data_IF_489321846286
#
_entry.id   IF_489321846286
#
_cell.length_a   1.000
_cell.length_b   1.000
_cell.length_c   1.000
_cell.angle_alpha   90.00
_cell.angle_beta   90.00
_cell.angle_gamma   90.00
#
_symmetry.space_group_name_H-M   'P 1'
#
loop_
_entity.id
_entity.type
_entity.pdbx_description
1 polymer ?
#
# COMPACT_ATOMS: atom_id res chain seq x y z
N UNK A 1 68.42 -24.83 4.25
CA UNK A 1 67.54 -24.32 5.63
C UNK A 1 66.82 -23.73 5.02
N UNK A 2 65.90 -24.00 4.22
CA UNK A 2 64.74 -22.80 3.37
C UNK A 2 63.31 -23.49 2.89
N UNK A 3 62.69 -24.43 4.04
CA UNK A 3 61.33 -24.65 3.97
C UNK A 3 60.14 -24.90 5.43
N UNK A 4 60.16 -23.07 5.21
CA UNK A 4 59.02 -22.68 6.45
C UNK A 4 58.08 -21.97 5.90
N UNK A 5 58.35 -21.08 4.71
CA UNK A 5 57.76 -19.87 4.78
C UNK A 5 56.36 -19.47 4.00
N UNK A 6 56.34 -21.07 3.31
CA UNK A 6 55.27 -20.96 2.29
C UNK A 6 53.70 -21.57 3.43
N UNK A 7 54.10 -22.70 4.62
CA UNK A 7 53.13 -22.54 5.14
C UNK A 7 52.18 -21.38 6.25
N UNK A 8 53.09 -20.17 6.21
CA UNK A 8 52.10 -19.57 7.22
C UNK A 8 51.81 -18.22 6.45
N UNK A 9 51.89 -17.98 4.86
CA UNK A 9 50.82 -17.73 4.06
C UNK A 9 49.66 -17.83 3.78
N UNK A 10 49.74 -19.37 3.48
CA UNK A 10 48.40 -20.02 3.17
C UNK A 10 47.31 -20.00 4.57
N UNK A 11 47.84 -20.37 5.95
CA UNK A 11 47.05 -20.32 6.30
C UNK A 11 46.78 -18.86 7.35
N UNK A 12 47.37 -17.97 6.62
CA UNK A 12 46.63 -16.23 7.10
C UNK A 12 45.97 -15.83 5.86
N UNK A 13 46.23 -16.20 4.68
CA UNK A 13 45.04 -16.61 3.70
C UNK A 13 43.61 -17.15 4.28
N UNK A 14 43.49 -18.58 4.36
CA UNK A 14 42.15 -18.91 5.12
C UNK A 14 41.94 -18.56 5.98
N UNK A 15 42.58 -17.86 6.82
CA UNK A 15 41.89 -17.27 7.85
C UNK A 15 41.23 -15.76 8.02
N UNK A 16 41.87 -15.23 7.08
CA UNK A 16 41.35 -13.61 6.42
C UNK A 16 39.67 -14.37 5.47
N UNK A 17 39.83 -15.47 4.57
CA UNK A 17 38.74 -15.68 4.19
C UNK A 17 37.42 -16.33 5.28
N UNK A 18 37.83 -16.66 6.00
CA UNK A 18 36.94 -17.11 7.03
C UNK A 18 36.07 -16.41 8.10
N UNK A 19 37.49 -15.34 8.57
CA UNK A 19 37.07 -13.64 8.85
C UNK A 19 35.89 -13.22 8.26
N UNK A 20 36.39 -13.09 6.61
CA UNK A 20 35.29 -12.45 5.70
C UNK A 20 33.62 -13.15 5.56
N UNK A 21 33.74 -14.63 5.69
CA UNK A 21 32.39 -15.24 6.43
C UNK A 21 31.96 -15.09 7.05
N UNK A 22 32.79 -14.56 8.55
CA UNK A 22 31.98 -14.56 9.83
C UNK A 22 31.26 -13.07 10.28
N UNK A 23 31.59 -11.94 9.07
CA UNK A 23 31.16 -10.67 10.04
C UNK A 23 29.95 -10.49 9.04
N UNK A 24 29.38 -11.28 8.44
CA UNK A 24 28.01 -10.59 7.23
C UNK A 24 27.12 -10.95 8.38
N UNK A 25 27.09 -10.09 9.27
CA UNK A 25 26.35 -9.79 10.48
C UNK A 25 24.83 -9.96 9.88
N UNK A 26 23.94 -10.34 9.64
CA UNK A 26 22.74 -10.24 9.11
C UNK A 26 22.05 -8.75 9.72
N UNK A 27 22.48 -7.79 9.03
CA UNK A 27 21.75 -6.35 9.80
C UNK A 27 20.40 -6.73 9.20
N UNK A 28 19.57 -7.17 9.57
CA UNK A 28 18.07 -7.38 9.46
C UNK A 28 17.68 -5.81 9.85
N UNK A 29 17.69 -5.64 9.18
CA UNK A 29 16.78 -4.14 8.98
C UNK A 29 15.37 -4.40 9.11
N UNK A 30 15.25 -3.65 10.37
CA UNK A 30 13.74 -3.10 11.33
C UNK A 30 12.82 -3.17 9.47
N UNK A 31 11.65 -4.26 9.50
CA UNK A 31 11.06 -4.16 8.57
C UNK A 31 10.40 -2.50 8.24
N UNK A 32 10.28 -2.27 7.13
CA UNK A 32 9.68 -0.33 7.38
C UNK A 32 8.34 -0.52 7.94
N UNK A 33 8.34 0.69 8.65
CA UNK A 33 6.96 1.33 9.05
C UNK A 33 6.02 1.37 8.04
N UNK A 34 4.75 0.49 8.48
CA UNK A 34 3.80 0.57 7.55
C UNK A 34 3.08 1.46 7.46
N UNK A 35 2.83 2.39 6.10
CA UNK A 35 2.02 3.58 6.17
C UNK A 35 0.56 3.66 6.17
N UNK A 36 -0.28 4.13 6.37
CA UNK A 36 -1.41 4.17 6.89
C UNK A 36 -2.07 3.97 5.34
N UNK A 37 -1.85 4.71 4.39
CA UNK A 37 -2.73 4.51 2.89
C UNK A 37 -2.29 2.88 2.49
N UNK A 38 -0.74 2.22 2.89
CA UNK A 38 -1.00 1.21 2.16
C UNK A 38 -1.66 0.19 2.86
N UNK A 39 -1.84 -0.06 4.11
CA UNK A 39 -3.34 -0.45 5.54
C UNK A 39 -4.04 -0.28 4.42
N UNK A 40 -5.26 0.92 3.90
CA UNK A 40 -6.32 1.29 4.09
C UNK A 40 -6.73 1.11 2.42
N UNK A 41 -6.14 1.48 1.83
CA UNK A 41 -5.62 1.18 0.34
C UNK A 41 -5.67 0.12 -0.65
N UNK A 42 -4.61 -0.39 0.20
CA UNK A 42 -4.16 -1.95 -0.54
C UNK A 42 -4.54 -3.15 0.51
N UNK A 43 -4.79 -2.62 1.81
CA UNK A 43 -5.03 -3.83 2.85
C UNK A 43 -3.76 -4.56 3.15
N UNK A 44 -2.67 -4.14 2.86
CA UNK A 44 -1.40 -4.84 3.29
C UNK A 44 -0.37 -3.87 4.44
N UNK A 45 -0.22 -4.33 5.21
CA UNK A 45 0.12 -5.39 6.28
C UNK A 45 -1.32 -5.39 6.77
N UNK A 46 -1.87 -7.49 7.09
CA UNK A 46 -3.02 -6.98 7.88
C UNK A 46 -2.98 -6.49 9.06
N UNK A 47 -3.84 -5.28 9.87
CA UNK A 47 -4.19 -4.60 11.17
C UNK A 47 -3.74 -5.61 12.31
N UNK A 48 -4.56 -6.95 11.95
CA UNK A 48 -3.70 -8.15 13.37
C UNK A 48 -2.17 -8.74 13.73
N UNK A 49 -1.60 -8.05 12.80
CA UNK A 49 -0.33 -8.18 12.40
C UNK A 49 0.76 -6.86 13.08
N UNK A 50 -0.04 -5.80 12.78
CA UNK A 50 0.59 -4.35 13.06
C UNK A 50 0.19 -4.91 14.49
N UNK A 51 -1.03 -4.94 15.33
CA UNK A 51 -1.35 -4.57 16.71
C UNK A 51 0.01 -5.60 17.52
N UNK A 52 0.02 -6.78 17.06
CA UNK A 52 1.37 -7.59 17.51
C UNK A 52 2.66 -6.74 17.67
N UNK A 53 3.12 -5.70 16.59
CA UNK A 53 4.24 -5.19 16.22
C UNK A 53 4.31 -3.99 17.54
N UNK A 54 4.32 -4.39 19.16
CA UNK A 54 4.20 -2.85 19.97
C UNK A 54 5.57 -1.69 19.71
N UNK A 55 6.25 -2.02 18.70
CA UNK A 55 7.47 -1.08 18.82
C UNK A 55 7.00 -0.11 17.30
N UNK A 56 6.09 -0.16 16.80
CA UNK A 56 5.47 0.75 15.87
C UNK A 56 5.26 2.02 16.39
N UNK A 57 5.52 3.41 16.21
CA UNK A 57 5.77 4.50 16.58
C UNK A 57 4.32 5.20 15.73
N UNK A 58 3.26 4.77 16.33
CA UNK A 58 1.52 5.35 15.59
C UNK A 58 2.10 6.81 15.65
N UNK A 59 2.38 7.67 14.40
CA UNK A 59 1.69 8.95 14.54
C UNK A 59 0.31 9.37 14.97
N UNK A 60 -0.30 10.74 14.62
CA UNK A 60 -1.57 11.13 15.31
C UNK A 60 -2.35 10.57 14.19
N UNK A 61 -1.89 10.35 12.41
CA UNK A 61 -2.96 10.17 11.98
C UNK A 61 -3.71 8.30 12.03
N UNK A 62 -2.58 7.48 12.51
CA UNK A 62 -2.46 6.19 12.74
C UNK A 62 -3.00 6.16 13.71
N UNK A 63 -3.15 6.70 15.03
CA UNK A 63 -3.68 6.77 16.24
C UNK A 63 -5.32 6.66 16.18
N UNK A 64 -5.65 7.99 14.70
CA UNK A 64 -7.02 8.01 14.92
C UNK A 64 -7.48 7.33 14.20
N UNK A 65 -7.05 6.79 12.99
CA UNK A 65 -7.39 5.68 12.19
C UNK A 65 -7.93 4.48 13.29
N UNK A 66 -6.83 3.72 13.73
CA UNK A 66 -7.01 2.58 15.16
C UNK A 66 -8.16 3.23 15.82
N UNK A 67 -8.12 4.51 15.98
CA UNK A 67 -9.64 4.68 17.12
C UNK A 67 -10.77 4.72 16.32
N UNK A 68 -10.88 4.56 14.71
CA UNK A 68 -11.85 4.11 14.90
C UNK A 68 -12.89 3.17 13.55
N UNK A 69 -11.81 2.21 14.36
CA UNK A 69 -11.98 0.53 13.99
C UNK A 69 -13.14 -0.11 15.05
N UNK A 70 -14.04 -0.62 15.43
CA UNK A 70 -14.55 -0.93 16.02
C UNK A 70 -14.09 -2.33 16.51
N UNK A 71 -14.04 -2.35 18.28
CA UNK A 71 -13.78 -3.84 18.38
C UNK A 71 -14.05 -5.34 17.65
N UNK A 72 -15.01 -5.11 16.91
CA UNK A 72 -15.65 -6.39 16.56
C UNK A 72 -15.36 -6.25 14.69
N UNK A 73 -14.33 -5.52 14.46
CA UNK A 73 -14.42 -5.42 12.94
C UNK A 73 -13.19 -6.02 12.63
N UNK A 74 -13.99 -6.72 11.61
CA UNK A 74 -13.14 -7.82 10.34
C UNK A 74 -11.60 -7.43 10.36
N UNK A 75 -11.57 -5.82 10.15
CA UNK A 75 -10.07 -5.73 9.87
C UNK A 75 -9.35 -6.11 10.92
N UNK A 76 -9.68 -6.19 12.42
CA UNK A 76 -8.92 -6.82 13.71
C UNK A 76 -8.42 -8.27 13.53
N UNK A 77 -9.40 -9.12 13.21
CA UNK A 77 -9.50 -10.74 13.14
C UNK A 77 -9.09 -11.04 11.92
N UNK A 78 -9.17 -10.53 10.59
CA UNK A 78 -9.10 -10.81 9.19
C UNK A 78 -7.92 -11.76 9.51
N UNK A 79 -7.52 -13.05 8.94
CA UNK A 79 -6.01 -13.46 8.92
C UNK A 79 -6.04 -13.36 7.22
N UNK A 80 -4.51 -12.98 6.57
CA UNK A 80 -4.06 -13.39 5.47
C UNK A 80 -4.93 -14.01 4.60
N UNK A 81 -5.01 -14.06 3.34
CA UNK A 81 -5.96 -15.19 2.59
C UNK A 81 -4.37 -16.41 2.07
N UNK A 82 -5.58 -17.78 2.25
CA UNK A 82 -4.24 -18.97 2.15
C UNK A 82 -4.34 -19.13 0.63
N UNK A 83 -4.94 -18.64 0.03
CA UNK A 83 -4.50 -18.82 -1.62
C UNK A 83 -5.73 -17.89 -2.79
N UNK A 84 -5.61 -17.48 -3.71
CA UNK A 84 -5.63 -16.78 -5.07
C UNK A 84 -7.37 -16.46 -5.01
N UNK A 85 -8.39 -17.48 -4.35
CA UNK A 85 -9.75 -17.06 -4.53
C UNK A 85 -10.29 -16.50 -3.63
N UNK A 86 -9.56 -16.73 -2.49
CA UNK A 86 -9.49 -16.52 -0.52
C UNK A 86 -8.88 -14.89 -0.70
N UNK A 87 -7.77 -14.64 -2.07
CA UNK A 87 -7.46 -12.89 -1.85
C UNK A 87 -8.13 -11.88 -2.15
N UNK A 88 -9.15 -12.35 -3.61
CA UNK A 88 -9.98 -12.21 -4.06
C UNK A 88 -11.02 -10.86 -3.17
N UNK A 89 -11.54 -11.82 -2.39
CA UNK A 89 -12.47 -12.51 -1.19
C UNK A 89 -12.31 -10.89 0.22
N UNK A 90 -11.04 -11.59 -0.20
CA UNK A 90 -10.28 -10.94 1.40
C UNK A 90 -10.16 -9.48 0.97
N UNK A 91 -9.98 -9.15 -0.48
CA UNK A 91 -9.57 -7.82 -0.76
C UNK A 91 -10.96 -6.72 -0.96
N UNK A 92 -12.00 -7.67 -1.63
CA UNK A 92 -13.66 -6.81 -1.37
C UNK A 92 -13.75 -6.89 -0.26
N UNK A 93 -13.70 -7.84 1.03
CA UNK A 93 -14.33 -7.70 2.29
C UNK A 93 -13.28 -6.49 3.02
N UNK A 94 -11.87 -5.98 2.61
CA UNK A 94 -11.05 -5.75 3.56
C UNK A 94 -11.59 -3.74 2.51
N UNK A 95 -11.46 -3.83 1.78
CA UNK A 95 -12.19 -2.74 1.14
C UNK A 95 -13.23 -2.24 1.49
N UNK A 96 -14.61 -2.67 1.42
CA UNK A 96 -15.76 -2.44 2.34
C UNK A 96 -15.82 -2.11 3.51
N UNK A 97 -15.03 -2.93 4.58
CA UNK A 97 -15.02 -2.40 5.95
C UNK A 97 -13.95 -0.94 6.06
N UNK A 98 -12.90 -0.85 5.29
CA UNK A 98 -12.12 0.30 4.94
C UNK A 98 -12.95 1.58 4.79
N UNK A 99 -14.19 1.23 3.77
CA UNK A 99 -15.00 2.58 3.22
C UNK A 99 -16.05 2.46 4.91
N UNK A 100 -16.31 1.75 4.99
CA UNK A 100 -17.36 1.70 6.41
C UNK A 100 -16.83 2.19 7.80
N UNK A 101 -15.49 1.40 7.91
CA UNK A 101 -14.90 2.63 9.04
C UNK A 101 -13.90 4.07 8.92
N UNK A 102 -14.36 4.20 7.89
CA UNK A 102 -13.97 5.56 7.50
C UNK A 102 -15.31 6.86 7.03
N UNK A 103 -16.08 6.84 6.36
CA UNK A 103 -17.36 7.21 5.87
C UNK A 103 -18.25 6.63 6.85
N UNK A 104 -18.20 5.90 7.92
CA UNK A 104 -19.29 5.27 8.61
C UNK A 104 -20.70 4.57 8.63
N UNK A 105 -20.83 3.91 9.29
CA UNK A 105 -21.93 2.96 9.51
C UNK A 105 -22.86 3.25 8.04
N UNK A 106 -23.31 4.16 8.17
CA UNK A 106 -24.57 4.34 7.37
C UNK A 106 -24.32 4.08 5.89
N UNK A 107 -22.94 4.24 5.40
CA UNK A 107 -22.16 3.50 4.39
C UNK A 107 -21.96 2.33 3.61
N UNK A 108 -22.28 0.93 4.43
CA UNK A 108 -22.12 -0.09 4.62
C UNK A 108 -22.71 -0.79 3.11
N UNK A 109 -24.02 -0.59 2.98
CA UNK A 109 -24.59 -1.09 1.94
C UNK A 109 -24.22 -0.37 0.16
N UNK A 110 -23.37 0.62 0.14
CA UNK A 110 -23.04 1.45 -0.71
C UNK A 110 -21.54 0.85 -0.98
N UNK A 111 -20.91 1.19 0.56
CA UNK A 111 -19.08 0.24 0.21
C UNK A 111 -19.39 -1.42 -0.21
N UNK A 112 -20.27 -2.01 0.01
CA UNK A 112 -20.26 -3.45 -0.20
C UNK A 112 -20.43 -3.47 -1.77
N UNK A 113 -21.84 -2.37 -2.39
CA UNK A 113 -21.93 -2.39 -3.49
C UNK A 113 -21.03 -1.88 -4.16
N UNK A 114 -19.84 -0.98 -3.97
CA UNK A 114 -18.86 -0.51 -4.68
C UNK A 114 -17.99 -1.66 -4.62
N UNK A 115 -17.78 -2.52 -3.10
CA UNK A 115 -15.95 -3.73 -3.43
C UNK A 115 -16.41 -4.62 -4.04
N UNK A 116 -17.92 -4.87 -4.46
CA UNK A 116 -18.14 -6.22 -5.13
C UNK A 116 -17.53 -6.05 -6.70
N UNK A 117 -18.66 -4.47 -7.38
CA UNK A 117 -18.78 -4.11 -8.50
C UNK A 117 -16.90 -3.87 -9.11
N UNK A 118 -16.13 -3.31 -8.47
CA UNK A 118 -14.80 -2.74 -8.93
C UNK A 118 -13.91 -3.88 -9.46
N UNK A 119 -13.28 -3.66 -10.59
CA UNK A 119 -13.05 -4.87 -10.96
C UNK A 119 -11.23 -4.98 -10.26
N UNK A 120 -11.31 -5.23 -8.98
CA UNK A 120 -10.23 -5.68 -8.23
C UNK A 120 -9.03 -6.83 -8.92
N UNK A 121 -7.58 -6.24 -9.13
CA UNK A 121 -6.98 -7.18 -9.45
C UNK A 121 -6.37 -8.04 -8.06
N UNK A 122 -5.50 -9.26 -8.13
CA UNK A 122 -5.13 -9.61 -6.37
C UNK A 122 -3.74 -8.63 -6.64
N UNK A 123 -3.28 -8.94 -7.94
CA UNK A 123 -1.64 -8.18 -8.23
C UNK A 123 -2.01 -7.25 -9.75
N UNK A 124 -1.29 -6.56 -9.97
CA UNK A 124 -0.78 -5.95 -11.63
C UNK A 124 -0.02 -6.33 -12.19
N UNK A 125 1.12 -6.95 -11.66
CA UNK A 125 2.13 -7.80 -12.16
C UNK A 125 2.78 -6.72 -12.82
N UNK A 126 3.02 -5.45 -12.50
CA UNK A 126 3.70 -4.65 -13.18
C UNK A 126 3.07 -3.98 -14.37
N UNK A 127 1.71 -4.36 -14.36
CA UNK A 127 1.19 -3.78 -16.09
C UNK A 127 0.11 -2.27 -15.16
N UNK A 128 0.35 -1.21 -15.99
CA UNK A 128 -0.53 0.35 -15.59
C UNK A 128 -1.87 -0.05 -16.02
N UNK A 129 -2.50 -1.26 -16.27
CA UNK A 129 -3.43 -1.10 -17.13
C UNK A 129 -5.05 -1.24 -15.77
N UNK A 130 -4.23 -2.74 -14.93
CA UNK A 130 -4.91 -3.02 -13.63
C UNK A 130 -5.20 -1.86 -13.03
N UNK A 131 -4.51 -0.83 -12.52
CA UNK A 131 -4.19 -0.33 -11.44
C UNK A 131 -5.47 1.36 -12.24
N UNK A 132 -5.22 1.39 -13.20
CA UNK A 132 -6.15 2.46 -14.35
C UNK A 132 -6.73 2.23 -14.38
N UNK A 133 -7.68 0.77 -14.75
CA UNK A 133 -8.83 0.11 -14.74
C UNK A 133 -9.95 0.56 -13.61
N UNK A 134 -9.33 -0.06 -12.77
CA UNK A 134 -9.63 0.09 -11.23
C UNK A 134 -9.91 1.73 -10.90
N UNK A 135 -9.08 2.60 -11.59
CA UNK A 135 -9.02 4.15 -11.47
C UNK A 135 -10.33 4.43 -11.94
N UNK A 136 -10.55 4.14 -13.25
CA UNK A 136 -11.89 4.94 -13.86
C UNK A 136 -13.03 4.26 -14.14
N UNK A 137 -12.66 3.02 -12.92
CA UNK A 137 -14.48 2.28 -12.34
C UNK A 137 -14.60 3.62 -11.92
N UNK A 138 -13.93 3.97 -10.92
CA UNK A 138 -14.51 5.71 -9.92
C UNK A 138 -14.97 6.34 -10.89
N UNK A 139 -14.33 6.70 -11.77
CA UNK A 139 -14.62 7.99 -12.38
C UNK A 139 -16.17 7.39 -13.29
N UNK A 140 -16.46 6.07 -13.80
CA UNK A 140 -17.91 5.77 -14.22
C UNK A 140 -19.32 5.88 -12.68
N UNK A 141 -18.25 5.49 -11.49
CA UNK A 141 -18.93 5.07 -10.70
C UNK A 141 -19.76 6.45 -10.21
N UNK A 142 -18.67 7.95 -10.22
CA UNK A 142 -19.16 8.93 -9.28
C UNK A 142 -19.99 9.72 -10.68
N UNK A 143 -19.87 9.38 -11.62
CA UNK A 143 -20.54 9.99 -12.93
C UNK A 143 -22.17 9.47 -12.49
N UNK A 144 -22.57 8.21 -12.58
CA UNK A 144 -23.80 7.48 -12.39
C UNK A 144 -24.04 8.07 -11.11
N UNK A 145 -23.34 7.93 -10.09
CA UNK A 145 -23.95 8.46 -8.78
C UNK A 145 -23.25 10.09 -7.74
N UNK A 146 -23.80 11.05 -8.78
CA UNK A 146 -23.01 12.05 -8.00
C UNK A 146 -23.19 12.77 -6.42
N UNK A 147 -24.31 12.11 -6.03
CA UNK A 147 -24.45 12.32 -4.44
C UNK A 147 -24.22 10.81 -3.79
N UNK A 148 -23.29 10.52 -4.31
CA UNK A 148 -22.06 9.01 -3.14
C UNK A 148 -21.51 9.25 -1.87
N UNK A 149 -22.33 8.51 -1.24
CA UNK A 149 -21.97 9.17 0.65
C UNK A 149 -20.63 8.49 0.67
N UNK A 150 -19.81 7.67 0.02
CA UNK A 150 -18.15 7.32 -0.64
C UNK A 150 -17.59 8.08 -1.08
N UNK A 151 -17.97 9.00 -1.96
CA UNK A 151 -17.40 10.11 -2.69
C UNK A 151 -16.08 10.47 -2.82
N UNK A 152 -15.96 10.42 -0.89
CA UNK A 152 -14.80 11.06 -0.54
C UNK A 152 -13.48 9.84 -0.61
N UNK A 153 -13.74 8.74 -0.16
CA UNK A 153 -12.90 7.88 -0.26
C UNK A 153 -12.72 6.92 -1.55
N UNK A 154 -13.89 7.41 -2.36
CA UNK A 154 -13.70 7.13 -3.81
C UNK A 154 -12.25 7.97 -4.39
N UNK A 155 -12.57 9.52 -3.92
CA UNK A 155 -11.20 10.04 -4.76
C UNK A 155 -10.23 9.86 -3.90
N UNK A 156 -10.19 9.13 -2.49
CA UNK A 156 -8.62 8.39 -2.26
C UNK A 156 -8.45 7.14 -2.67
N UNK A 157 -9.29 6.07 -3.08
CA UNK A 157 -8.81 5.12 -3.83
C UNK A 157 -8.21 5.38 -5.31
N UNK A 158 -8.92 6.10 -5.94
CA UNK A 158 -8.67 6.66 -7.52
C UNK A 158 -6.99 7.16 -7.55
N UNK A 159 -6.94 8.33 -6.37
CA UNK A 159 -5.50 8.48 -6.43
C UNK A 159 -4.23 7.40 -6.21
N UNK A 160 -4.95 7.18 -5.21
CA UNK A 160 -3.44 5.46 -5.05
C UNK A 160 -3.85 4.44 -6.10
N UNK A 161 -4.30 4.61 -7.08
CA UNK A 161 -4.83 3.37 -8.05
C UNK A 161 -4.01 4.20 -8.84
N UNK A 162 -4.55 5.72 -9.63
CA UNK A 162 -3.48 6.38 -10.48
C UNK A 162 -1.72 6.69 -10.25
N UNK A 163 -1.91 6.57 -9.09
CA UNK A 163 0.18 6.10 -8.71
C UNK A 163 0.35 5.06 -8.62
N UNK A 164 0.01 4.09 -8.56
CA UNK A 164 0.27 2.61 -8.97
C UNK A 164 0.49 2.87 -10.61
N UNK A 165 -0.50 3.17 -11.21
CA UNK A 165 -0.34 3.38 -13.13
C UNK A 165 0.85 3.64 -12.88
N UNK A 166 1.12 5.17 -12.63
CA UNK A 166 2.11 5.91 -12.56
C UNK A 166 3.33 5.18 -12.61
N UNK A 167 3.38 4.59 -11.92
CA UNK A 167 5.14 3.97 -11.14
C UNK A 167 4.74 2.76 -12.27
N UNK A 168 4.06 1.86 -12.31
CA UNK A 168 3.71 0.75 -13.56
C UNK A 168 4.23 1.49 -15.05
N UNK A 169 3.61 2.72 -15.37
CA UNK A 169 3.82 3.33 -16.95
C UNK A 169 5.29 3.70 -16.90
N UNK A 170 6.16 4.12 -15.78
CA UNK A 170 7.54 4.36 -15.29
C UNK A 170 8.41 2.81 -15.86
N UNK A 171 7.97 2.17 -15.22
CA UNK A 171 8.62 0.74 -14.74
C UNK A 171 8.27 0.55 -16.87
N UNK A 172 7.65 0.74 -17.19
CA UNK A 172 6.79 -0.08 -18.70
C UNK A 172 7.34 0.70 -19.93
N UNK A 173 8.28 2.20 -19.71
CA UNK A 173 8.66 3.45 -20.69
C UNK A 173 7.61 3.69 -21.34
N UNK A 174 6.17 4.02 -20.92
CA UNK A 174 4.52 4.81 -21.31
C UNK A 174 4.71 5.96 -21.43
N UNK A 175 6.10 6.36 -22.12
CA UNK A 175 5.96 7.47 -22.43
C UNK A 175 4.96 8.73 -22.82
N UNK A 176 3.54 8.07 -22.89
CA UNK A 176 2.25 8.91 -23.33
C UNK A 176 1.85 8.76 -22.27
N UNK A 177 1.56 7.65 -21.06
CA UNK A 177 0.96 7.55 -20.55
C UNK A 177 0.96 8.17 -19.09
N UNK A 178 2.44 8.08 -18.57
CA UNK A 178 2.42 8.49 -17.22
C UNK A 178 2.70 10.13 -16.90
N UNK A 179 2.71 11.13 -17.83
CA UNK A 179 2.41 12.38 -17.90
C UNK A 179 0.61 12.81 -17.58
N UNK A 180 0.28 12.18 -18.43
CA UNK A 180 -1.09 12.22 -17.78
C UNK A 180 -1.88 11.77 -16.89
N UNK A 181 -1.31 10.46 -16.46
CA UNK A 181 -1.72 9.96 -14.82
C UNK A 181 -1.07 11.12 -14.06
N UNK A 182 0.15 11.67 -14.06
CA UNK A 182 0.46 12.58 -13.06
C UNK A 182 -0.18 13.83 -12.81
N UNK A 183 -1.06 14.54 -13.92
CA UNK A 183 -1.80 15.33 -14.22
C UNK A 183 -3.31 15.16 -13.21
N UNK A 184 -3.39 13.55 -13.73
CA UNK A 184 -5.23 13.14 -12.85
C UNK A 184 -5.11 13.11 -11.56
N UNK A 185 -3.86 12.63 -11.24
CA UNK A 185 -3.44 11.98 -9.72
C UNK A 185 -3.17 13.31 -8.71
N UNK A 186 -2.70 14.66 -9.29
CA UNK A 186 -3.07 15.83 -8.62
C UNK A 186 -4.26 16.93 -8.68
N UNK A 187 -5.17 16.86 -9.86
CA UNK A 187 -6.17 17.12 -9.61
C UNK A 187 -6.96 16.14 -8.53
N UNK A 188 -7.12 14.92 -8.78
CA UNK A 188 -7.74 13.77 -7.80
C UNK A 188 -7.25 13.88 -6.16
N UNK A 189 -6.45 14.31 -5.74
CA UNK A 189 -6.00 15.01 -4.71
C UNK A 189 -6.25 16.23 -4.16
N UNK A 190 -6.54 17.14 -5.12
CA UNK A 190 -6.90 18.50 -4.86
C UNK A 190 -8.84 18.21 -4.14
N UNK A 191 -8.97 17.58 -4.96
CA UNK A 191 -10.91 16.84 -4.87
C UNK A 191 -11.08 16.46 -3.62
N UNK A 192 -9.56 15.81 -2.53
CA UNK A 192 -9.38 15.47 -1.32
C UNK A 192 -9.06 16.35 -0.35
N UNK A 193 -8.86 17.24 -0.43
CA UNK A 193 -8.19 18.05 0.41
C UNK A 193 -9.09 18.85 1.01
N UNK A 194 -10.52 19.37 0.27
CA UNK A 194 -11.58 19.39 1.30
C UNK A 194 -12.57 18.85 1.89
N UNK A 195 -12.24 17.75 2.51
CA UNK A 195 -12.89 16.95 3.17
C UNK A 195 -13.33 17.11 4.58
N UNK A 196 -14.46 17.22 4.78
CA UNK A 196 -14.71 17.69 6.20
C UNK A 196 -14.18 16.12 6.98
N UNK A 197 -14.22 15.08 6.69
CA UNK A 197 -13.81 13.61 7.26
C UNK A 197 -12.26 13.68 7.92
N UNK A 198 -11.51 14.29 8.75
CA UNK A 198 -10.29 14.25 9.21
C UNK A 198 -9.50 12.77 8.89
N UNK A 199 -10.04 11.92 8.74
CA UNK A 199 -9.12 10.70 8.18
C UNK A 199 -8.59 10.41 6.88
N UNK A 200 -9.53 11.45 5.62
CA UNK A 200 -9.29 11.50 4.54
C UNK A 200 -7.98 12.41 4.08
N UNK A 201 -8.00 13.29 4.97
CA UNK A 201 -6.46 14.13 4.56
C UNK A 201 -5.16 13.59 5.36
N UNK A 202 -5.68 12.93 6.60
CA UNK A 202 -4.71 11.91 7.20
C UNK A 202 -4.37 10.91 6.05
N UNK A 203 -5.08 10.08 5.19
CA UNK A 203 -4.82 9.22 4.71
C UNK A 203 -4.00 9.67 3.01
N UNK A 204 -5.14 10.90 3.08
CA UNK A 204 -3.58 11.33 1.51
C UNK A 204 -2.50 11.76 1.96
N UNK A 205 -2.03 12.33 3.21
CA UNK A 205 -0.86 12.81 3.05
C UNK A 205 -0.27 11.25 3.31
N UNK A 206 -0.35 10.52 3.95
CA UNK A 206 0.22 9.20 4.00
C UNK A 206 0.83 8.61 2.73
N UNK A 207 0.11 8.82 1.55
CA UNK A 207 0.22 8.67 -0.16
C UNK A 207 1.26 9.55 -0.18
N UNK A 208 1.23 10.81 0.15
CA UNK A 208 2.23 11.84 -0.52
C UNK A 208 3.54 10.95 0.02
N UNK A 209 3.53 11.08 1.24
CA UNK A 209 4.87 10.80 2.27
C UNK A 209 5.53 9.22 1.58
N UNK A 210 5.07 8.56 1.08
CA UNK A 210 4.97 7.27 0.40
C UNK A 210 6.54 7.02 -0.44
N UNK A 211 7.43 6.31 -0.28
CA UNK A 211 8.57 6.79 -1.54
C UNK A 211 7.40 5.91 -2.61
N UNK A 212 7.17 5.13 -2.80
CA UNK A 212 5.86 4.00 -4.05
C UNK A 212 5.20 3.69 -3.20
N UNK A 213 3.82 3.42 -4.14
CA UNK A 213 2.93 2.58 -3.49
C UNK A 213 2.54 0.63 -4.20
N UNK A 214 3.49 1.10 -5.29
CA UNK A 214 3.59 -0.46 -5.75
C UNK A 214 4.92 -1.09 -6.22
N UNK A 215 5.68 -0.45 -7.26
CA UNK A 215 7.07 -0.03 -7.54
C UNK A 215 7.93 0.81 -7.61
N UNK A 216 8.94 0.31 -6.04
CA UNK A 216 9.97 0.59 -5.99
C UNK A 216 10.87 1.56 -7.09
N UNK A 217 11.77 2.82 -6.15
CA UNK A 217 12.16 3.57 -7.27
C UNK A 217 11.71 4.10 -8.95
N UNK A 218 10.60 4.56 -9.17
CA UNK A 218 9.91 4.74 -10.22
C UNK A 218 9.58 6.09 -9.61
N UNK A 219 9.59 6.75 -8.56
CA UNK A 219 9.19 8.07 -7.79
C UNK A 219 7.90 8.47 -8.07
N UNK A 220 7.62 9.64 -7.76
CA UNK A 220 6.13 10.13 -7.16
C UNK A 220 5.82 11.17 -8.61
N UNK A 221 4.43 10.83 -9.22
CA UNK A 221 3.92 11.84 -9.68
C UNK A 221 3.68 13.56 -9.57
#
# INVERSE_FOLDING_TARGET
MERKSGKIILFLALFLFVLDNILIAKVMAEPPKPFLSAIVLFGMPPLKEIKKNRSIKADKCFRKYLKAIPPESYLLSAAGPSGTKDALNYRRRNLEEQIVVIMGEKTRDEARSFSQAVPLCIEWEGMSEGPLDEANFVDNWLLKRPDTSIAQFLYLFKAHRLRAAYESARACYEKGLWPVLAVKYKETLNKIRSSENSLIPCIARSLEVQPYVYLEGYGRP
#
